data_IF_800000123388
#
_entry.id   IF_800000123388
#
_cell.length_a   1.000
_cell.length_b   1.000
_cell.length_c   1.000
_cell.angle_alpha   90.00
_cell.angle_beta   90.00
_cell.angle_gamma   90.00
#
_symmetry.space_group_name_H-M   'P 1'
#
loop_
_entity.id
_entity.type
_entity.pdbx_description
1 polymer ?
#
# COMPACT_ATOMS: atom_id res chain seq x y z
N UNK A 1 -7.41 6.37 3.05
CA UNK A 1 -6.20 6.94 3.00
C UNK A 1 -5.25 5.98 1.72
N UNK A 2 -6.25 5.01 1.28
CA UNK A 2 -5.59 4.33 0.42
C UNK A 2 -5.52 5.18 -1.13
N UNK A 3 -7.00 5.33 -1.07
CA UNK A 3 -7.70 6.11 -2.81
C UNK A 3 -6.68 7.36 -3.03
N UNK A 4 -5.92 8.17 -1.74
CA UNK A 4 -5.03 9.13 -2.03
C UNK A 4 -4.34 8.60 -3.17
N UNK A 5 -3.54 7.66 -2.79
CA UNK A 5 -1.93 6.98 -3.58
C UNK A 5 -2.33 6.76 -4.89
N UNK A 6 -3.80 6.49 -5.51
CA UNK A 6 -3.81 6.18 -6.64
C UNK A 6 -3.61 7.63 -7.56
N UNK A 7 -3.96 8.88 -6.98
CA UNK A 7 -3.80 10.07 -7.35
C UNK A 7 -2.31 10.17 -7.35
N UNK A 8 -1.43 9.68 -6.52
CA UNK A 8 -0.36 10.18 -6.65
C UNK A 8 0.59 10.17 -8.28
N UNK A 9 1.88 10.72 -8.78
CA UNK A 9 2.23 10.97 -10.25
C UNK A 9 2.78 9.79 -10.27
N UNK A 10 3.16 8.40 -9.42
CA UNK A 10 3.49 7.12 -9.57
C UNK A 10 2.44 6.43 -9.93
N UNK A 11 1.44 6.25 -9.33
CA UNK A 11 0.41 5.87 -9.26
C UNK A 11 -0.33 6.25 -10.51
N UNK A 12 -0.44 7.41 -10.81
CA UNK A 12 -1.45 7.78 -12.08
C UNK A 12 -0.48 7.21 -13.70
N UNK A 13 0.88 7.18 -13.51
CA UNK A 13 1.72 6.85 -14.60
C UNK A 13 1.77 4.92 -14.73
N UNK A 14 1.36 4.65 -13.32
CA UNK A 14 1.50 3.17 -13.32
C UNK A 14 0.21 2.60 -14.76
N UNK A 15 -0.91 2.95 -13.95
CA UNK A 15 -2.54 2.99 -14.20
C UNK A 15 -2.56 3.54 -15.87
N UNK A 16 -2.01 4.41 -16.20
CA UNK A 16 -1.71 5.44 -17.96
C UNK A 16 -0.99 4.21 -18.36
N UNK A 17 -0.12 3.30 -18.36
CA UNK A 17 0.36 2.86 -18.94
C UNK A 17 0.01 1.37 -18.96
N UNK A 18 -0.46 0.83 -17.91
CA UNK A 18 -1.44 -0.49 -17.93
C UNK A 18 -2.45 -0.39 -18.46
N UNK A 19 -3.15 0.97 -19.05
CA UNK A 19 -4.31 1.38 -19.91
C UNK A 19 -4.07 1.15 -20.96
N UNK A 20 -3.05 1.79 -21.38
CA UNK A 20 -2.63 1.84 -23.23
C UNK A 20 -2.35 0.71 -23.17
N UNK A 21 -1.52 -0.38 -22.55
CA UNK A 21 -1.18 -1.85 -23.01
C UNK A 21 -2.73 -2.82 -23.00
N UNK A 22 -3.45 -2.47 -22.16
CA UNK A 22 -4.98 -3.47 -21.77
C UNK A 22 -5.43 -3.10 -23.04
N UNK A 23 -6.07 -1.55 -23.73
CA UNK A 23 -6.34 -0.93 -24.60
C UNK A 23 -6.36 -1.66 -25.68
N UNK A 24 -4.69 -1.31 -26.37
CA UNK A 24 -3.89 -1.58 -27.43
C UNK A 24 -4.26 -3.26 -27.77
N UNK A 25 -3.92 -3.91 -26.43
CA UNK A 25 -3.99 -5.36 -27.04
C UNK A 25 -5.33 -5.72 -27.23
N UNK A 26 -6.60 -5.12 -26.79
CA UNK A 26 -8.14 -5.55 -26.85
C UNK A 26 -8.45 -4.91 -28.50
N UNK A 27 -8.09 -4.08 -28.58
CA UNK A 27 -8.14 -3.33 -29.70
C UNK A 27 -7.47 -3.47 -30.64
N UNK A 28 -6.40 -3.95 -30.59
CA UNK A 28 -5.48 -5.01 -31.86
C UNK A 28 -6.32 -6.43 -31.81
N UNK A 29 -7.11 -6.73 -31.15
CA UNK A 29 -7.90 -8.09 -31.26
C UNK A 29 -9.18 -8.32 -31.78
N UNK A 30 -10.24 -6.81 -31.33
CA UNK A 30 -11.41 -6.96 -31.87
C UNK A 30 -11.17 -6.13 -33.72
N UNK A 31 -10.29 -5.78 -33.99
CA UNK A 31 -9.94 -5.12 -35.03
C UNK A 31 -10.12 -6.29 -36.13
N UNK A 32 -9.15 -7.07 -36.24
CA UNK A 32 -9.14 -8.38 -36.93
C UNK A 32 -10.43 -9.55 -37.10
N UNK A 33 -10.87 -9.55 -35.65
CA UNK A 33 -12.26 -9.91 -35.89
C UNK A 33 -13.47 -9.38 -36.45
N UNK A 34 -13.56 -7.90 -36.52
CA UNK A 34 -14.11 -7.19 -37.42
C UNK A 34 -14.12 -7.46 -38.65
N UNK A 35 -13.28 -7.86 -39.21
CA UNK A 35 -13.31 -8.38 -40.76
C UNK A 35 -13.76 -10.03 -40.89
N UNK A 36 -13.87 -10.69 -39.93
CA UNK A 36 -14.79 -11.87 -40.18
C UNK A 36 -16.07 -11.94 -39.67
N UNK A 37 -16.63 -10.95 -38.92
CA UNK A 37 -17.77 -11.11 -38.34
C UNK A 37 -18.44 -9.30 -38.17
N UNK A 38 -18.46 -9.20 -39.47
CA UNK A 38 -19.19 -7.38 -39.65
C UNK A 38 -20.52 -7.29 -39.78
N UNK A 39 -20.77 -7.88 -38.88
CA UNK A 39 -22.17 -7.74 -38.52
C UNK A 39 -22.36 -7.59 -37.42
N UNK A 40 -22.09 -8.80 -36.64
CA UNK A 40 -21.57 -8.89 -34.87
C UNK A 40 -21.05 -8.06 -34.21
N UNK A 41 -20.14 -6.73 -34.89
CA UNK A 41 -18.89 -5.99 -34.31
C UNK A 41 -19.43 -4.05 -34.49
N UNK A 42 -20.67 -4.42 -35.62
CA UNK A 42 -20.69 -3.13 -35.67
C UNK A 42 -21.82 -1.98 -34.39
N UNK A 43 -21.04 -1.99 -33.73
CA UNK A 43 -21.33 -1.55 -32.18
C UNK A 43 -21.17 0.53 -31.81
N UNK A 44 -20.40 0.80 -33.44
CA UNK A 44 -19.91 2.13 -33.30
C UNK A 44 -19.59 2.80 -31.49
N UNK A 45 -19.68 4.02 -31.50
CA UNK A 45 -18.90 4.68 -30.82
C UNK A 45 -19.48 4.03 -29.40
N UNK A 46 -20.27 3.22 -28.72
CA UNK A 46 -20.63 2.94 -27.81
C UNK A 46 -19.97 1.78 -27.55
N UNK A 47 -19.69 0.97 -29.07
CA UNK A 47 -18.01 -0.41 -28.16
C UNK A 47 -17.42 0.58 -27.71
N UNK A 48 -16.63 1.86 -28.55
CA UNK A 48 -15.78 2.02 -28.06
C UNK A 48 -15.15 2.42 -26.71
N UNK A 49 -16.29 3.38 -26.51
CA UNK A 49 -16.51 3.92 -25.40
C UNK A 49 -16.67 2.93 -24.00
N UNK A 50 -17.20 1.69 -24.33
CA UNK A 50 -17.16 0.86 -23.52
C UNK A 50 -16.10 -0.09 -23.58
N UNK A 51 -15.01 -0.42 -24.69
CA UNK A 51 -13.73 -0.44 -24.42
C UNK A 51 -12.67 0.27 -23.44
N UNK A 52 -13.17 2.03 -23.99
CA UNK A 52 -11.97 2.83 -22.83
C UNK A 52 -12.22 2.56 -21.74
N UNK A 53 -14.04 2.13 -21.63
CA UNK A 53 -14.62 2.39 -19.75
C UNK A 53 -13.77 0.74 -18.89
N UNK A 54 -14.30 0.00 -19.91
CA UNK A 54 -13.41 -1.35 -19.33
C UNK A 54 -12.58 -1.80 -19.18
N UNK A 55 -11.00 -1.12 -19.96
CA UNK A 55 -9.46 -1.14 -19.99
C UNK A 55 -9.61 -0.05 -19.07
N UNK A 56 -9.71 0.95 -18.86
CA UNK A 56 -9.15 1.63 -17.66
C UNK A 56 -9.53 1.44 -16.30
N UNK A 57 -11.01 0.24 -16.43
CA UNK A 57 -11.37 -0.28 -15.38
C UNK A 57 -10.33 -1.74 -14.60
N UNK A 58 -9.94 -2.43 -15.61
CA UNK A 58 -9.21 -3.10 -15.68
C UNK A 58 -7.73 -2.86 -15.12
N UNK A 59 -7.09 -1.67 -15.57
CA UNK A 59 -6.00 -1.40 -15.22
C UNK A 59 -5.48 -0.09 -13.90
N UNK A 60 -6.88 0.09 -13.45
CA UNK A 60 -7.10 0.87 -12.26
C UNK A 60 -6.98 -0.91 -10.99
N UNK A 61 -8.03 -1.81 -11.55
CA UNK A 61 -7.76 -2.88 -10.58
C UNK A 61 -6.37 -3.21 -10.20
N UNK A 62 -5.83 -4.01 -11.52
CA UNK A 62 -4.55 -4.26 -11.64
C UNK A 62 -3.63 -3.60 -10.78
N UNK A 63 -3.50 -2.01 -10.79
CA UNK A 63 -2.29 -1.25 -10.13
C UNK A 63 -2.95 -1.04 -8.80
N UNK A 64 -3.99 -1.68 -8.48
CA UNK A 64 -4.68 -0.83 -7.21
C UNK A 64 -3.26 -0.95 -6.15
N UNK A 65 -3.33 0.25 -5.46
CA UNK A 65 -2.20 -0.10 -4.45
C UNK A 65 -2.13 -0.99 -3.10
N UNK A 66 -1.21 -1.80 -2.99
CA UNK A 66 -1.61 -3.00 -2.35
C UNK A 66 -0.70 -2.03 -1.22
N UNK A 67 -1.27 -2.19 0.77
CA UNK A 67 -0.75 -1.72 1.41
C UNK A 67 -0.30 -2.97 2.25
N UNK A 68 -0.20 -4.25 2.14
CA UNK A 68 0.92 -5.18 2.47
C UNK A 68 1.77 -6.33 1.25
N UNK A 69 2.25 -6.31 1.73
CA UNK A 69 3.21 -7.76 0.48
C UNK A 69 3.80 -9.02 2.22
N UNK A 70 3.04 -9.77 1.75
CA UNK A 70 3.99 -11.00 2.37
C UNK A 70 4.88 -12.10 1.54
N UNK A 71 5.46 -12.85 2.44
CA UNK A 71 6.18 -13.49 1.88
C UNK A 71 6.51 -15.15 3.05
N UNK A 72 6.04 -16.09 2.92
CA UNK A 72 6.45 -16.96 3.44
C UNK A 72 7.74 -17.95 3.00
N UNK A 73 8.77 -17.94 4.47
CA UNK A 73 9.92 -18.42 4.55
C UNK A 73 9.63 -20.21 4.20
N UNK A 74 11.16 -21.15 3.71
CA UNK A 74 10.71 -22.03 3.49
C UNK A 74 11.71 -22.71 5.09
N UNK A 75 12.26 -21.88 5.84
CA UNK A 75 13.20 -22.05 6.89
C UNK A 75 13.43 -21.19 7.74
N UNK A 76 13.50 -20.61 8.93
CA UNK A 76 11.87 -21.45 9.74
C UNK A 76 10.78 -21.56 9.30
N UNK A 77 9.86 -22.13 9.74
CA UNK A 77 8.28 -21.66 9.08
C UNK A 77 8.21 -20.88 9.28
N UNK A 78 7.60 -19.75 8.70
CA UNK A 78 7.64 -18.34 9.26
C UNK A 78 6.98 -17.24 7.98
N UNK A 79 6.34 -16.50 8.07
CA UNK A 79 5.43 -15.36 7.45
C UNK A 79 6.36 -14.00 7.59
N UNK A 80 6.97 -13.84 6.38
CA UNK A 80 7.64 -11.72 6.62
C UNK A 80 6.11 -11.29 5.66
N UNK A 81 6.32 -10.09 6.70
CA UNK A 81 4.66 -9.34 5.92
C UNK A 81 5.59 -8.03 6.13
N UNK A 82 5.16 -7.49 4.92
CA UNK A 82 5.80 -5.58 5.34
C UNK A 82 4.52 -5.04 4.69
N UNK A 83 3.79 -4.37 5.83
CA UNK A 83 2.81 -3.50 5.95
C UNK A 83 2.66 -1.91 5.95
N UNK A 84 1.89 -1.32 5.49
CA UNK A 84 1.91 -0.10 5.94
C UNK A 84 0.54 0.22 6.69
N UNK A 85 1.27 0.16 7.74
CA UNK A 85 -0.06 0.51 9.10
C UNK A 85 0.41 1.89 10.01
N UNK A 86 0.28 2.00 11.18
CA UNK A 86 0.46 2.06 12.41
C UNK A 86 0.71 0.79 13.50
N UNK A 87 2.03 0.81 14.14
CA UNK A 87 2.92 -0.31 14.34
C UNK A 87 2.06 -0.65 15.71
N UNK A 88 1.73 0.32 16.44
CA UNK A 88 0.94 0.09 18.10
C UNK A 88 -0.27 -0.93 17.55
N UNK A 89 -1.04 -0.58 16.49
CA UNK A 89 -2.63 -1.86 16.49
C UNK A 89 -2.09 -2.54 15.60
N UNK A 90 -0.69 -3.33 15.66
CA UNK A 90 -0.22 -4.67 14.83
C UNK A 90 -0.62 -5.68 16.25
N UNK A 91 -1.06 -6.48 16.36
CA UNK A 91 -1.01 -7.74 17.45
C UNK A 91 0.32 -8.50 17.76
N UNK A 92 0.28 -9.11 18.65
CA UNK A 92 1.75 -9.75 18.69
C UNK A 92 2.41 -8.82 19.61
N UNK A 93 4.01 -9.46 19.89
CA UNK A 93 5.42 -8.56 20.33
C UNK A 93 5.56 -7.68 19.62
N UNK A 94 5.76 -6.53 19.79
CA UNK A 94 6.60 -5.54 19.13
C UNK A 94 8.07 -5.01 19.66
N UNK A 95 9.06 -4.81 18.26
CA UNK A 95 10.24 -4.92 19.29
C UNK A 95 10.18 -3.12 18.48
N UNK A 96 10.71 -2.48 19.27
CA UNK A 96 11.06 -1.01 19.24
C UNK A 96 12.27 -0.47 19.00
N UNK A 97 12.78 -0.26 18.25
CA UNK A 97 14.04 0.48 18.38
C UNK A 97 14.64 1.70 19.06
N UNK A 98 14.90 1.52 19.88
CA UNK A 98 15.96 2.49 20.77
C UNK A 98 17.29 3.71 20.59
N UNK A 99 17.75 4.59 20.87
CA UNK A 99 18.82 4.78 20.67
C UNK A 99 19.66 4.15 22.36
N UNK A 100 21.30 4.08 21.86
CA UNK A 100 22.05 3.81 22.64
C UNK A 100 22.07 4.19 23.93
N UNK A 101 21.64 5.13 24.34
CA UNK A 101 21.48 6.06 26.32
C UNK A 101 20.01 5.58 26.44
N UNK A 102 19.00 5.09 25.44
CA UNK A 102 17.69 4.54 26.32
C UNK A 102 17.24 6.21 26.78
N UNK A 103 17.31 7.56 26.43
CA UNK A 103 16.57 8.39 26.69
C UNK A 103 15.07 8.62 26.33
N UNK A 104 14.28 8.40 26.96
CA UNK A 104 12.86 8.45 27.16
C UNK A 104 12.46 10.07 27.47
N UNK A 105 12.78 10.86 27.11
CA UNK A 105 12.14 12.24 27.46
C UNK A 105 11.66 12.79 26.29
N UNK A 106 10.25 13.49 25.72
CA UNK A 106 10.10 13.83 24.86
C UNK A 106 10.60 15.41 25.20
N UNK A 107 11.04 15.66 23.70
CA UNK A 107 11.84 17.22 23.55
C UNK A 107 12.42 17.22 21.94
N UNK A 108 13.59 17.55 22.08
CA UNK A 108 14.90 18.09 20.77
C UNK A 108 15.10 16.76 20.67
N UNK A 109 15.16 15.44 22.01
CA UNK A 109 16.21 14.14 21.32
C UNK A 109 14.73 13.27 20.69
N UNK A 110 13.62 13.06 21.90
CA UNK A 110 13.00 12.21 21.24
C UNK A 110 11.49 12.98 20.77
N UNK A 111 11.27 13.10 19.13
CA UNK A 111 10.04 13.56 18.82
C UNK A 111 8.88 12.92 19.34
N UNK A 112 7.81 13.29 19.96
CA UNK A 112 6.60 13.30 20.29
C UNK A 112 5.81 12.65 19.00
N UNK A 113 6.00 12.90 17.70
CA UNK A 113 5.57 11.71 16.25
C UNK A 113 6.97 10.91 16.03
N UNK A 114 7.36 10.62 16.64
CA UNK A 114 8.61 9.42 16.68
C UNK A 114 7.72 8.44 17.10
N UNK A 115 9.00 6.79 16.83
CA UNK A 115 7.99 5.99 17.66
C UNK A 115 7.84 5.72 18.96
N UNK A 116 9.44 6.28 19.73
CA UNK A 116 9.61 6.15 21.25
C UNK A 116 8.32 7.00 21.36
N UNK A 117 8.36 7.95 20.91
CA UNK A 117 7.51 9.09 21.43
C UNK A 117 6.15 8.73 21.52
N UNK A 118 5.45 8.43 20.48
CA UNK A 118 3.95 7.59 20.60
C UNK A 118 3.93 6.44 21.34
N UNK A 119 4.93 5.75 21.28
CA UNK A 119 5.36 4.57 22.53
C UNK A 119 4.86 4.85 24.32
N UNK A 120 5.36 6.16 24.62
CA UNK A 120 5.63 6.58 25.70
C UNK A 120 3.91 7.64 25.94
N UNK A 121 3.80 8.00 24.82
CA UNK A 121 2.57 8.69 24.85
C UNK A 121 1.14 7.95 25.11
N UNK A 122 1.06 6.70 23.89
CA UNK A 122 0.25 5.88 23.51
C UNK A 122 -0.23 4.91 24.51
N UNK A 123 1.16 4.02 25.02
CA UNK A 123 1.25 2.79 25.80
C UNK A 123 1.42 3.17 27.01
N UNK A 124 2.19 4.65 27.39
CA UNK A 124 2.51 4.39 28.75
C UNK A 124 1.33 6.06 29.33
N UNK A 125 0.87 6.45 28.94
CA UNK A 125 -0.01 7.80 29.30
C UNK A 125 0.73 9.03 29.40
N UNK A 126 2.09 9.05 29.02
CA UNK A 126 2.93 9.79 29.06
C UNK A 126 3.93 9.98 30.62
N UNK A 127 3.70 8.64 31.28
CA UNK A 127 3.76 8.29 32.67
C UNK A 127 5.69 7.67 32.06
N UNK A 128 6.47 8.95 32.00
CA UNK A 128 8.02 8.59 31.76
C UNK A 128 8.58 7.80 32.90
N UNK A 129 8.42 8.48 34.24
CA UNK A 129 8.90 7.89 35.50
C UNK A 129 8.17 5.78 35.39
N UNK A 130 7.49 5.58 35.24
CA UNK A 130 6.91 4.61 35.42
C UNK A 130 8.10 3.94 33.97
N UNK A 131 7.79 4.33 32.65
CA UNK A 131 8.83 3.43 31.30
C UNK A 131 9.87 3.53 32.04
N UNK A 132 10.84 4.70 32.60
CA UNK A 132 12.25 4.59 33.37
C UNK A 132 12.40 3.65 34.03
N UNK A 133 11.27 3.33 35.17
CA UNK A 133 11.76 2.19 35.79
C UNK A 133 11.40 1.11 35.41
N UNK A 134 10.51 0.72 34.48
CA UNK A 134 10.45 -0.51 33.99
C UNK A 134 11.75 -1.12 32.92
N UNK A 135 12.39 0.06 32.40
CA UNK A 135 13.90 -0.10 31.71
C UNK A 135 15.31 -0.19 32.72
N UNK A 136 14.84 0.30 33.33
CA UNK A 136 16.08 -0.18 34.83
C UNK A 136 15.84 -1.81 35.62
N UNK A 137 14.89 -2.00 35.58
CA UNK A 137 14.27 -3.24 36.21
C UNK A 137 14.53 -4.35 35.40
N UNK A 138 15.45 -4.22 34.15
CA UNK A 138 15.88 -5.34 33.41
C UNK A 138 17.45 -5.58 33.42
#
# INVERSE_FOLDING_TARGET
MLYLKLLTQVGLKRIGSSFISIFGLLWLSIEPAALFFPESLNFGWIAYLGLVVVSLAIAVIQRFPRSSVCKALSSPDSVVEIKIGNLFNQSGHLVIGANDVFDTELGEVIKPSSVQGQFLTGIYGNDLSKLDAEIEAV
#
